data_IF_678807534253
#
_entry.id   IF_678807534253
#
_cell.length_a   1.000
_cell.length_b   1.000
_cell.length_c   1.000
_cell.angle_alpha   90.00
_cell.angle_beta   90.00
_cell.angle_gamma   90.00
#
_symmetry.space_group_name_H-M   'P 1'
#
loop_
_entity.id
_entity.type
_entity.pdbx_description
1 polymer ?
#
# COMPACT_ATOMS: atom_id res chain seq x y z
N UNK A 1 16.53 4.01 23.11
CA UNK A 1 15.68 5.21 21.22
C UNK A 1 15.22 4.30 20.27
N UNK A 2 14.24 3.87 20.14
CA UNK A 2 13.82 3.15 19.05
C UNK A 2 13.75 4.36 17.97
N UNK A 3 15.20 4.32 17.21
CA UNK A 3 14.72 5.29 15.72
C UNK A 3 15.18 4.35 14.91
N UNK A 4 13.08 3.57 14.39
CA UNK A 4 12.93 2.72 13.71
C UNK A 4 13.17 3.68 12.22
N UNK A 5 13.97 3.58 11.90
CA UNK A 5 14.39 4.17 10.65
C UNK A 5 13.98 3.12 9.66
N UNK A 6 13.00 3.59 8.86
CA UNK A 6 12.24 3.52 7.53
C UNK A 6 13.02 3.21 6.94
N UNK A 7 13.17 2.16 5.76
CA UNK A 7 14.46 2.04 4.91
C UNK A 7 13.31 3.06 3.90
N UNK A 8 12.71 2.53 3.51
CA UNK A 8 11.38 3.32 2.67
C UNK A 8 10.41 3.75 2.72
N UNK A 9 9.68 4.81 1.94
CA UNK A 9 7.96 4.45 2.13
C UNK A 9 7.55 4.82 1.00
N UNK A 10 6.73 3.31 1.30
CA UNK A 10 5.88 2.96 -0.08
C UNK A 10 4.65 3.71 -0.42
N UNK A 11 4.20 4.30 0.46
CA UNK A 11 2.67 4.83 0.09
C UNK A 11 2.38 5.04 1.50
N UNK A 12 0.81 5.76 1.64
CA UNK A 12 -0.08 5.79 2.27
C UNK A 12 -1.35 5.54 2.46
N UNK A 13 -2.15 5.27 3.56
CA UNK A 13 -3.58 4.56 3.98
C UNK A 13 -4.04 5.30 4.95
N UNK A 14 -5.38 6.13 4.02
CA UNK A 14 -6.18 6.92 5.34
C UNK A 14 -7.38 6.50 5.33
N UNK A 15 -7.61 6.00 6.73
CA UNK A 15 -8.75 4.91 7.34
C UNK A 15 -10.17 6.02 7.06
N UNK A 16 -10.06 7.47 6.96
CA UNK A 16 -11.15 8.11 7.16
C UNK A 16 -11.29 8.89 5.96
N UNK A 17 -10.51 8.58 4.97
CA UNK A 17 -11.16 8.78 3.85
C UNK A 17 -12.55 9.59 3.24
N UNK A 18 -12.52 11.22 3.16
CA UNK A 18 -14.32 11.52 2.83
C UNK A 18 -14.19 12.08 1.79
N UNK A 19 -15.39 11.16 0.38
CA UNK A 19 -15.05 11.99 -0.48
C UNK A 19 -14.59 11.76 -1.71
N UNK A 20 -13.64 12.85 -2.24
CA UNK A 20 -12.96 12.53 -3.44
C UNK A 20 -11.06 12.24 -3.22
N UNK A 21 -10.72 12.14 -1.93
CA UNK A 21 -9.70 11.79 -1.22
C UNK A 21 -9.07 10.50 -1.64
N UNK A 22 -7.61 10.41 -2.39
CA UNK A 22 -7.20 8.97 -2.40
C UNK A 22 -7.00 8.46 -1.47
N UNK A 23 -8.06 7.50 -0.59
CA UNK A 23 -7.89 6.04 0.39
C UNK A 23 -6.69 5.61 0.72
N UNK A 24 -5.94 5.42 -0.12
CA UNK A 24 -5.04 4.41 -0.46
C UNK A 24 -3.65 4.64 -1.64
N UNK A 25 -3.00 4.67 -1.72
CA UNK A 25 -1.94 5.13 -2.18
C UNK A 25 -0.30 4.37 -2.30
N UNK A 26 -0.15 3.00 -2.90
CA UNK A 26 0.86 2.63 -2.91
C UNK A 26 1.77 2.33 -3.96
N UNK A 27 3.08 2.41 -4.23
CA UNK A 27 4.03 2.29 -5.29
C UNK A 27 3.56 0.49 -5.44
N UNK A 28 3.24 0.22 -6.25
CA UNK A 28 3.23 -1.54 -6.31
C UNK A 28 4.92 -1.81 -7.02
N UNK A 29 5.74 -1.00 -7.53
CA UNK A 29 6.91 -1.97 -7.84
C UNK A 29 7.80 -2.36 -6.74
N UNK A 30 7.84 -1.02 -6.50
CA UNK A 30 8.80 -0.94 -5.28
C UNK A 30 8.05 -2.36 -3.95
N UNK A 31 6.85 -2.25 -3.96
CA UNK A 31 6.54 -3.19 -3.13
C UNK A 31 6.57 -4.82 -3.50
N UNK A 32 6.65 -5.04 -4.64
CA UNK A 32 6.87 -6.21 -5.25
C UNK A 32 8.10 -7.03 -5.20
N UNK A 33 9.11 -5.85 -5.76
CA UNK A 33 10.80 -5.37 -5.20
C UNK A 33 11.16 -6.14 -3.79
N UNK A 34 10.13 -5.34 -2.60
CA UNK A 34 10.56 -5.74 -1.09
C UNK A 34 9.98 -7.05 -0.57
N UNK A 35 8.79 -7.36 -1.26
CA UNK A 35 8.10 -8.88 -1.35
C UNK A 35 8.87 -9.71 -1.53
N UNK A 36 9.99 -9.93 -2.96
CA UNK A 36 10.64 -10.67 -3.94
C UNK A 36 11.81 -10.76 -3.01
N UNK A 37 12.28 -9.25 -2.04
CA UNK A 37 13.80 -9.34 -1.23
C UNK A 37 13.17 -10.34 0.01
N UNK A 38 11.91 -10.97 0.72
CA UNK A 38 11.86 -11.72 1.76
C UNK A 38 11.01 -10.36 2.73
N UNK A 39 10.81 -9.17 2.23
CA UNK A 39 9.63 -8.59 3.67
C UNK A 39 8.60 -9.50 3.56
N UNK A 40 8.55 -9.23 5.06
CA UNK A 40 7.38 -9.87 5.51
C UNK A 40 6.04 -9.24 5.97
N UNK A 41 4.83 -8.69 4.99
CA UNK A 41 3.88 -8.10 5.40
C UNK A 41 3.30 -8.23 6.41
N UNK A 42 2.57 -7.35 6.95
CA UNK A 42 1.85 -7.29 8.26
C UNK A 42 0.31 -7.86 7.58
N UNK A 43 -0.88 -8.40 8.60
CA UNK A 43 -1.91 -9.55 8.18
C UNK A 43 -2.79 -7.63 7.62
N UNK A 44 -3.16 -6.34 8.25
CA UNK A 44 -3.22 -5.51 7.65
C UNK A 44 -2.65 -4.44 6.34
N UNK A 45 -1.69 -4.85 6.05
CA UNK A 45 -0.72 -4.41 4.66
C UNK A 45 -1.29 -5.47 3.81
N UNK A 46 -1.16 -7.06 4.21
CA UNK A 46 -1.70 -7.78 2.53
C UNK A 46 -3.42 -7.13 2.47
N UNK A 47 -4.37 -7.06 3.11
CA UNK A 47 -5.63 -6.82 3.45
C UNK A 47 -5.46 -5.23 2.35
N UNK A 48 -5.16 -4.22 2.56
CA UNK A 48 -4.60 -2.85 1.58
C UNK A 48 -3.71 -3.32 0.60
N UNK A 49 -2.90 -3.93 0.10
CA UNK A 49 -2.51 -4.66 -1.40
C UNK A 49 -3.59 -5.23 -2.22
N UNK A 50 -4.40 -5.95 -1.64
CA UNK A 50 -5.78 -6.24 -1.98
C UNK A 50 -6.65 -5.40 -2.51
N UNK A 51 -6.68 -4.44 -1.39
CA UNK A 51 -8.07 -3.34 -1.87
C UNK A 51 -7.30 -2.46 -3.00
N UNK A 52 -6.21 -2.40 -2.75
CA UNK A 52 -5.70 -1.33 -3.94
C UNK A 52 -5.74 -2.12 -5.22
N UNK A 53 -5.56 -3.57 -5.62
CA UNK A 53 -5.69 -4.34 -6.96
C UNK A 53 -6.83 -3.97 -7.17
N UNK A 54 -7.80 -4.16 -6.30
CA UNK A 54 -9.44 -4.34 -6.70
C UNK A 54 -9.40 -2.78 -7.13
N UNK A 55 -9.47 -1.59 -6.48
CA UNK A 55 -9.22 -0.23 -6.80
C UNK A 55 -8.95 0.12 -8.17
N UNK A 56 -7.50 -0.54 -8.55
CA UNK A 56 -6.73 -0.25 -9.75
C UNK A 56 -7.38 -1.18 -11.18
N UNK A 57 -8.33 -2.13 -10.92
CA UNK A 57 -9.00 -2.84 -11.77
C UNK A 57 -10.46 -2.19 -12.03
N UNK A 58 -11.30 -1.40 -11.14
CA UNK A 58 -12.23 -0.12 -11.45
C UNK A 58 -11.67 0.52 -11.68
N UNK A 59 -10.79 1.58 -11.61
CA UNK A 59 -10.86 2.85 -12.65
C UNK A 59 -9.96 2.78 -14.04
N UNK A 60 -9.60 1.08 -14.27
CA UNK A 60 -8.63 0.56 -15.71
C UNK A 60 -10.26 0.50 -16.73
N UNK A 61 -11.35 -0.12 -16.22
CA UNK A 61 -12.74 -0.14 -16.21
C UNK A 61 -13.50 0.79 -16.85
N UNK A 62 -12.99 2.62 -16.36
CA UNK A 62 -14.01 3.82 -16.26
C UNK A 62 -13.48 4.29 -17.62
#
# INVERSE_FOLDING_TARGET
>A
RRGCRCIERLGFFNPVSSGKEQRLSMNQERLQYWLNTGAQPSERVVSLIKEQARQQSAAAAQ
#
